data_IF_075531997746
#
_entry.id   IF_075531997746
#
_cell.length_a   1.000
_cell.length_b   1.000
_cell.length_c   1.000
_cell.angle_alpha   90.00
_cell.angle_beta   90.00
_cell.angle_gamma   90.00
#
_symmetry.space_group_name_H-M   'P 1'
#
loop_
_entity.id
_entity.type
_entity.pdbx_description
1 polymer ?
#
# COMPACT_ATOMS: atom_id res chain seq x y z
N UNK A 1 -3.82 -4.58 -4.15
CA UNK A 1 -3.42 -5.68 -4.21
C UNK A 1 -1.98 -6.36 -4.63
N UNK A 2 -1.58 -6.74 -3.25
CA UNK A 2 0.17 -6.66 -3.28
C UNK A 2 0.30 -8.61 -2.92
N UNK A 3 -0.43 -8.97 -2.11
CA UNK A 3 -0.18 -9.44 -1.60
C UNK A 3 -1.26 -11.47 -1.68
N UNK A 4 -1.75 -11.38 -3.51
CA UNK A 4 -2.45 -12.65 -3.94
C UNK A 4 -1.68 -13.66 -3.63
N UNK A 5 -0.72 -13.85 -4.45
CA UNK A 5 0.61 -15.21 -3.98
C UNK A 5 0.92 -15.46 -2.70
N UNK A 6 0.88 -14.73 -1.83
CA UNK A 6 1.49 -15.28 -0.19
C UNK A 6 -0.20 -15.19 0.16
N UNK A 7 -0.94 -14.54 -0.11
CA UNK A 7 -2.24 -15.00 0.92
C UNK A 7 -2.87 -16.73 0.19
N UNK A 8 -2.43 -16.53 -1.01
CA UNK A 8 -2.64 -17.78 -1.42
C UNK A 8 -1.69 -19.59 -0.77
N UNK A 9 -0.41 -19.50 -0.44
CA UNK A 9 0.44 -19.67 -0.26
C UNK A 9 -0.15 -20.17 1.00
N UNK A 10 -0.35 -19.19 1.88
CA UNK A 10 -0.61 -19.16 3.12
C UNK A 10 -2.22 -20.55 3.69
N UNK A 11 -3.05 -19.95 2.56
CA UNK A 11 -4.16 -20.31 2.90
C UNK A 11 -3.91 -21.54 2.42
N UNK A 12 -3.54 -22.21 1.46
CA UNK A 12 -2.78 -23.89 1.59
C UNK A 12 -2.45 -24.08 1.90
N UNK A 13 -0.85 -23.32 2.84
CA UNK A 13 -0.36 -24.18 3.43
C UNK A 13 -1.36 -24.67 4.84
N UNK A 14 -2.13 -23.99 5.54
CA UNK A 14 -2.83 -24.01 6.44
C UNK A 14 -4.25 -25.29 6.16
N UNK A 15 -4.56 -25.23 4.97
CA UNK A 15 -5.87 -26.05 4.51
C UNK A 15 -5.01 -27.35 4.29
N UNK A 16 -4.21 -27.88 3.63
CA UNK A 16 -3.20 -28.95 3.39
C UNK A 16 -2.82 -29.76 4.72
N UNK A 17 -2.07 -29.15 5.30
CA UNK A 17 -1.28 -29.45 6.32
C UNK A 17 -1.90 -29.16 8.05
N UNK A 18 -2.49 -28.04 8.41
CA UNK A 18 -3.95 -28.30 9.66
C UNK A 18 -5.18 -29.57 9.05
N UNK A 19 -5.30 -29.92 8.07
CA UNK A 19 -6.94 -29.97 8.05
C UNK A 19 -7.10 -31.03 6.99
N UNK A 20 -5.59 -31.57 6.17
CA UNK A 20 -6.07 -32.18 5.48
C UNK A 20 -6.69 -32.11 3.91
N UNK A 21 -7.19 -31.20 3.40
CA UNK A 21 -7.92 -30.87 2.37
C UNK A 21 -7.00 -30.81 1.06
N UNK A 22 -8.00 -31.23 0.08
CA UNK A 22 -6.71 -30.69 -1.09
C UNK A 22 -6.44 -29.67 -1.31
N UNK A 23 -5.11 -29.64 -2.01
CA UNK A 23 -4.78 -28.40 -2.55
C UNK A 23 -5.51 -27.58 -3.65
N UNK A 24 -6.02 -28.29 -4.19
CA UNK A 24 -7.31 -27.62 -5.65
C UNK A 24 -7.87 -27.11 -4.99
N UNK A 25 -8.84 -27.71 -3.55
CA UNK A 25 -10.00 -26.98 -3.23
C UNK A 25 -9.33 -26.10 -1.79
N UNK A 26 -8.70 -26.40 -1.61
CA UNK A 26 -7.58 -24.94 -0.42
C UNK A 26 -7.35 -23.87 -1.33
N UNK A 27 -6.89 -24.01 -2.50
CA UNK A 27 -6.86 -22.56 -3.81
C UNK A 27 -8.26 -22.13 -3.88
N UNK A 28 -9.49 -23.00 -4.43
CA UNK A 28 -10.33 -22.28 -4.67
C UNK A 28 -11.18 -21.59 -3.55
N UNK A 29 -10.61 -22.25 -2.00
CA UNK A 29 -11.29 -21.35 -0.58
C UNK A 29 -10.44 -19.94 -1.06
N UNK A 30 -8.95 -19.99 -1.17
CA UNK A 30 -8.44 -18.90 -1.21
C UNK A 30 -8.81 -18.02 -2.44
N UNK A 31 -9.06 -18.58 -4.03
CA UNK A 31 -9.84 -17.24 -4.55
C UNK A 31 -11.33 -16.85 -4.01
N UNK A 32 -12.07 -17.16 -3.52
CA UNK A 32 -13.23 -17.25 -3.18
C UNK A 32 -12.84 -15.71 -1.78
N UNK A 33 -11.79 -16.23 -1.05
CA UNK A 33 -11.58 -15.37 0.30
C UNK A 33 -11.16 -13.98 -0.74
N UNK A 34 -10.46 -13.88 -1.70
CA UNK A 34 -10.13 -12.34 -2.68
C UNK A 34 -10.98 -12.03 -3.18
N UNK A 35 -12.14 -12.61 -3.76
CA UNK A 35 -13.28 -12.64 -4.08
C UNK A 35 -14.15 -11.01 -2.78
N UNK A 36 -14.19 -11.95 -2.02
CA UNK A 36 -14.67 -11.38 -0.73
C UNK A 36 -14.14 -10.23 0.08
N UNK A 37 -12.64 -10.29 -0.17
CA UNK A 37 -12.07 -8.98 0.38
C UNK A 37 -12.25 -7.92 -0.55
N UNK A 38 -12.35 -8.08 -2.25
CA UNK A 38 -12.29 -6.87 -3.08
C UNK A 38 -13.92 -6.51 -3.16
N UNK A 39 -14.72 -7.14 -2.65
CA UNK A 39 -16.40 -6.97 -2.67
C UNK A 39 -16.82 -6.00 -1.42
N UNK A 40 -15.54 -6.36 -0.39
CA UNK A 40 -15.65 -5.52 1.25
C UNK A 40 -14.71 -4.40 0.91
N UNK A 41 -13.98 -4.57 0.16
CA UNK A 41 -13.15 -2.95 -0.14
C UNK A 41 -13.70 -2.04 -1.36
N UNK A 42 -14.36 -2.82 -2.13
CA UNK A 42 -15.31 -1.84 -3.02
C UNK A 42 -16.76 -1.50 -2.52
N UNK A 43 -17.35 -2.22 -2.03
CA UNK A 43 -18.66 -2.46 -1.03
C UNK A 43 -18.56 -1.34 0.19
N UNK A 44 -17.67 -1.20 0.30
CA UNK A 44 -17.25 -0.01 1.78
C UNK A 44 -16.60 1.14 1.62
N UNK A 45 -15.24 1.10 0.66
CA UNK A 45 -14.52 2.32 -0.27
C UNK A 45 -15.45 3.35 -0.62
N UNK A 46 -16.17 2.51 -1.61
CA UNK A 46 -17.01 3.35 -3.16
C UNK A 46 -18.07 4.21 -2.20
N UNK A 47 -18.46 3.87 -1.60
CA UNK A 47 -19.68 4.73 -0.67
C UNK A 47 -18.79 5.41 0.57
N UNK A 48 -17.94 5.17 0.99
CA UNK A 48 -17.38 5.87 1.91
C UNK A 48 -16.54 7.55 0.96
N UNK A 49 -16.02 7.09 -0.34
CA UNK A 49 -15.66 8.12 -0.86
C UNK A 49 -16.88 9.16 -1.31
N UNK A 50 -17.78 8.54 -1.66
CA UNK A 50 -19.66 9.07 -2.11
C UNK A 50 -19.51 10.01 -0.93
N UNK A 51 -19.70 9.65 -0.14
CA UNK A 51 -20.22 10.58 1.60
C UNK A 51 -19.07 11.22 1.97
N UNK A 52 -17.78 11.24 1.57
CA UNK A 52 -16.77 12.75 1.66
C UNK A 52 -16.73 13.39 0.39
N UNK A 53 -17.51 13.49 -0.41
CA UNK A 53 -18.19 14.23 -1.54
C UNK A 53 -16.84 14.43 -2.73
N UNK A 54 -15.57 13.65 -2.53
CA UNK A 54 -14.32 13.30 -2.99
C UNK A 54 -15.11 13.16 -4.50
N UNK A 55 -14.02 13.58 -5.56
CA UNK A 55 -14.80 13.48 -7.12
C UNK A 55 -13.08 12.53 -6.94
N UNK A 56 -13.46 11.95 -8.63
CA UNK A 56 -12.75 10.74 -9.07
C UNK A 56 -11.16 11.07 -9.32
N UNK A 57 -11.27 12.53 -10.16
CA UNK A 57 -10.05 13.34 -10.12
C UNK A 57 -9.44 13.54 -8.82
N UNK A 58 -9.60 13.61 -7.29
CA UNK A 58 -9.10 14.19 -6.53
C UNK A 58 -8.59 12.71 -6.07
N UNK A 59 -9.16 11.36 -5.77
CA UNK A 59 -9.10 10.10 -5.47
C UNK A 59 -7.52 9.97 -6.42
N UNK A 60 -7.93 10.41 -7.99
CA UNK A 60 -6.66 10.33 -9.15
C UNK A 60 -5.71 10.99 -8.73
N UNK A 61 -5.63 12.24 -8.18
CA UNK A 61 -4.26 13.14 -7.90
C UNK A 61 -4.08 12.55 -6.91
N UNK A 62 -4.75 12.40 -5.58
CA UNK A 62 -4.02 11.77 -4.40
C UNK A 62 -3.16 10.86 -4.24
N UNK A 63 -3.69 9.78 -5.12
CA UNK A 63 -2.86 8.00 -5.63
C UNK A 63 -1.43 8.40 -6.31
N UNK A 64 -2.09 9.63 -7.45
CA UNK A 64 -0.40 10.15 -7.81
C UNK A 64 0.24 10.66 -6.92
N UNK A 65 -0.34 11.56 -6.50
CA UNK A 65 0.61 12.50 -5.02
C UNK A 65 1.33 10.99 -4.21
N UNK A 66 0.92 10.20 -3.90
CA UNK A 66 0.90 9.25 -2.70
C UNK A 66 1.75 8.37 -3.18
N UNK A 67 2.16 8.40 -4.47
CA UNK A 67 3.41 7.76 -5.24
C UNK A 67 4.78 8.39 -4.19
N UNK A 68 5.54 7.16 -3.78
CA UNK A 68 6.86 7.66 -3.60
C UNK A 68 7.65 8.85 -4.03
N UNK A 69 7.11 10.41 -3.18
CA UNK A 69 8.29 11.41 -3.86
C UNK A 69 9.42 11.09 -2.88
N UNK A 70 10.77 10.69 -3.51
CA UNK A 70 11.67 10.79 -3.25
C UNK A 70 12.18 12.20 -2.71
N UNK A 71 12.09 12.58 -1.70
CA UNK A 71 12.46 14.30 -1.32
C UNK A 71 14.05 14.51 -1.25
N UNK A 72 14.51 14.79 -2.15
CA UNK A 72 16.11 14.72 -2.39
C UNK A 72 16.40 15.85 -1.27
N UNK A 73 17.27 15.48 -0.67
CA UNK A 73 17.72 16.02 0.76
C UNK A 73 18.71 17.20 0.40
N UNK A 74 18.30 18.27 0.42
CA UNK A 74 19.01 19.22 0.24
C UNK A 74 20.09 19.80 0.69
N UNK A 75 21.53 19.74 0.12
CA UNK A 75 22.30 20.14 1.26
C UNK A 75 22.35 20.78 1.88
N UNK A 76 22.52 20.96 3.26
CA UNK A 76 22.59 22.17 4.00
C UNK A 76 23.68 23.16 3.65
N UNK A 77 23.73 24.45 3.09
CA UNK A 77 24.94 25.73 2.76
C UNK A 77 25.73 25.37 4.02
N UNK A 78 26.93 24.95 3.67
CA UNK A 78 28.15 25.28 4.61
C UNK A 78 28.32 26.60 5.27
N UNK A 79 27.81 26.26 6.53
CA UNK A 79 27.99 27.95 6.95
C UNK A 79 29.45 28.41 6.92
N UNK A 80 29.63 29.66 6.79
CA UNK A 80 30.85 29.67 6.11
C UNK A 80 31.70 30.74 7.36
N UNK A 81 32.73 29.91 7.94
CA UNK A 81 33.32 30.44 9.34
C UNK A 81 33.80 32.16 9.17
N UNK A 82 33.26 32.60 10.02
CA UNK A 82 33.43 34.16 9.67
C UNK A 82 34.68 34.50 10.30
N UNK A 83 34.78 35.26 9.24
CA UNK A 83 36.17 36.21 8.89
C UNK A 83 36.60 36.55 10.21
N UNK A 84 37.61 35.57 10.99
CA UNK A 84 38.72 36.35 11.91
C UNK A 84 39.44 37.12 11.55
N UNK A 85 39.87 38.04 12.02
CA UNK A 85 41.03 39.00 11.92
C UNK A 85 41.94 39.50 10.83
N UNK A 86 41.56 40.89 10.07
CA UNK A 86 42.79 41.28 9.49
C UNK A 86 42.45 42.78 9.41
N UNK A 87 42.31 43.51 10.61
CA UNK A 87 43.00 45.02 10.35
C UNK A 87 43.86 45.68 12.05
N UNK A 88 44.95 45.03 12.06
CA UNK A 88 45.65 45.70 12.60
C UNK A 88 46.70 46.67 12.19
#
# INVERSE_FOLDING_TARGET
>A
PSNIGVFQLAVISVLTTGWGVSSADALAYGVILQAVEIATAVGLGLPALVREGMSWSDVRLRAMSAAPVSLQSHPRPREEPAREGAIG
#
